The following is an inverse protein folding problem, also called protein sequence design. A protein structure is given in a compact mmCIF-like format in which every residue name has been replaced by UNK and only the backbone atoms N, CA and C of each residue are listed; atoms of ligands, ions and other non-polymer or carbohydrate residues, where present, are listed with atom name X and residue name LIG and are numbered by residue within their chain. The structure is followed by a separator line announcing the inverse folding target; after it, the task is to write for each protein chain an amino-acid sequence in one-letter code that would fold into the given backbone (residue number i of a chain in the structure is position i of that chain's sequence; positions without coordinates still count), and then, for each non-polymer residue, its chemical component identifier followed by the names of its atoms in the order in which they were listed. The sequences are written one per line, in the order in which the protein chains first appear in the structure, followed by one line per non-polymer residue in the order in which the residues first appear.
data_IF_816022026513
#
_entry.id   IF_816022026513
#
_cell.length_a   1.000
_cell.length_b   1.000
_cell.length_c   1.000
_cell.angle_alpha   90.00
_cell.angle_beta   90.00
_cell.angle_gamma   90.00
#
_symmetry.space_group_name_H-M   'P 1'
#
loop_
_entity.id
_entity.type
_entity.pdbx_description
1 polymer ?
#
# COMPACT_ATOMS: atom_id res chain seq x y z
N UNK A 1 -48.79 5.60 -43.58
CA UNK A 1 -47.38 5.35 -42.93
C UNK A 1 -46.34 6.62 -42.95
N UNK A 2 -47.09 8.06 -43.56
CA UNK A 2 -46.26 9.14 -43.69
C UNK A 2 -46.80 10.41 -42.84
N UNK A 3 -47.78 10.30 -42.02
CA UNK A 3 -48.17 11.18 -41.21
C UNK A 3 -47.38 11.05 -39.74
N UNK A 4 -46.51 10.12 -39.80
CA UNK A 4 -45.91 9.44 -37.99
C UNK A 4 -44.64 10.05 -37.51
N UNK A 5 -43.96 9.80 -39.04
CA UNK A 5 -42.79 10.35 -39.16
C UNK A 5 -42.44 11.83 -39.22
N UNK A 6 -43.43 12.61 -40.02
CA UNK A 6 -43.40 14.46 -39.75
C UNK A 6 -43.48 14.92 -38.40
N UNK A 7 -44.42 13.97 -37.69
CA UNK A 7 -44.76 14.45 -36.38
C UNK A 7 -44.04 14.35 -35.29
N UNK A 8 -42.48 13.21 -35.81
CA UNK A 8 -41.47 13.08 -35.29
C UNK A 8 -40.46 14.02 -35.85
N UNK A 9 -40.40 14.36 -36.95
CA UNK A 9 -39.19 15.63 -37.07
C UNK A 9 -39.93 17.12 -36.87
N UNK A 10 -40.96 17.74 -36.86
CA UNK A 10 -41.42 18.70 -36.40
C UNK A 10 -41.24 18.62 -34.03
N UNK A 11 -41.08 17.07 -33.86
CA UNK A 11 -40.99 16.96 -32.35
C UNK A 11 -39.60 17.51 -32.47
N UNK A 12 -38.63 16.76 -33.21
CA UNK A 12 -37.21 16.67 -33.17
C UNK A 12 -36.76 18.28 -33.49
N UNK A 13 -37.16 18.75 -34.01
CA UNK A 13 -36.81 20.43 -34.25
C UNK A 13 -37.12 21.41 -33.48
N UNK A 14 -38.41 20.80 -32.68
CA UNK A 14 -39.19 22.34 -31.37
C UNK A 14 -38.13 21.75 -30.48
N UNK A 15 -37.58 20.27 -30.23
CA UNK A 15 -36.66 20.00 -29.08
C UNK A 15 -35.37 20.62 -29.41
N UNK A 16 -34.78 20.85 -30.96
CA UNK A 16 -33.28 20.88 -31.08
C UNK A 16 -32.98 22.30 -30.57
N UNK A 17 -34.77 23.50 -30.84
CA UNK A 17 -34.24 25.14 -30.86
C UNK A 17 -34.60 24.98 -29.18
N UNK A 18 -35.16 24.20 -28.21
CA UNK A 18 -34.84 24.30 -26.85
C UNK A 18 -33.41 23.81 -26.58
N UNK A 19 -32.63 24.94 -26.84
CA UNK A 19 -31.24 24.89 -25.94
C UNK A 19 -31.94 24.81 -24.31
N UNK A 20 -31.87 23.43 -23.89
CA UNK A 20 -32.09 23.38 -22.02
C UNK A 20 -30.39 24.18 -21.92
N UNK A 21 -30.20 25.16 -21.59
CA UNK A 21 -29.07 26.11 -21.16
C UNK A 21 -29.58 25.74 -19.57
N UNK A 22 -28.81 24.57 -18.78
CA UNK A 22 -28.97 24.43 -17.27
C UNK A 22 -28.44 25.52 -16.60
N UNK A 23 -29.28 25.38 -15.85
CA UNK A 23 -29.40 27.03 -14.92
C UNK A 23 -27.79 26.94 -14.12
N UNK A 24 -27.07 27.93 -14.34
CA UNK A 24 -26.10 28.38 -13.98
C UNK A 24 -25.53 27.58 -12.38
N UNK A 25 -26.35 27.61 -11.58
CA UNK A 25 -26.43 26.76 -10.54
C UNK A 25 -26.25 25.48 -10.68
N UNK A 26 -26.42 24.35 -11.95
CA UNK A 26 -26.17 22.68 -12.07
C UNK A 26 -24.67 22.99 -12.49
N UNK A 27 -24.33 23.86 -13.28
CA UNK A 27 -22.99 23.83 -14.04
C UNK A 27 -21.89 23.93 -12.65
N UNK A 28 -21.71 24.69 -12.19
CA UNK A 28 -21.27 24.98 -10.92
C UNK A 28 -21.23 23.71 -9.88
N UNK A 29 -22.61 23.14 -9.90
CA UNK A 29 -22.46 21.64 -9.20
C UNK A 29 -21.96 20.57 -9.62
N UNK A 30 -21.75 20.65 -11.36
CA UNK A 30 -21.08 19.33 -12.16
C UNK A 30 -19.79 19.96 -11.69
N UNK A 31 -19.05 21.50 -12.07
CA UNK A 31 -17.66 21.20 -11.70
C UNK A 31 -17.37 20.96 -10.85
N UNK A 32 -18.12 20.97 -9.79
CA UNK A 32 -17.42 20.25 -8.50
C UNK A 32 -17.70 18.74 -8.12
N UNK A 33 -18.62 18.25 -8.90
CA UNK A 33 -18.13 17.03 -8.65
C UNK A 33 -17.20 16.48 -9.73
N UNK A 34 -16.88 17.33 -10.78
CA UNK A 34 -15.58 16.70 -11.50
C UNK A 34 -14.75 16.73 -11.30
N UNK A 35 -14.59 18.01 -9.99
CA UNK A 35 -13.55 18.56 -9.37
C UNK A 35 -13.20 17.50 -8.21
N UNK A 36 -14.38 16.79 -7.27
CA UNK A 36 -14.30 16.26 -6.29
C UNK A 36 -13.82 14.78 -6.50
N UNK A 37 -14.13 14.27 -8.19
CA UNK A 37 -14.34 13.08 -8.90
C UNK A 37 -12.48 13.16 -8.56
N UNK A 38 -11.92 14.21 -8.89
CA UNK A 38 -10.54 14.87 -9.75
C UNK A 38 -9.77 14.30 -8.74
N UNK A 39 -10.34 15.18 -7.36
CA UNK A 39 -9.37 14.94 -6.17
C UNK A 39 -9.32 13.58 -5.50
N UNK A 40 -10.57 12.94 -5.64
CA UNK A 40 -10.69 11.48 -5.15
C UNK A 40 -9.93 10.29 -6.03
N UNK A 41 -9.70 10.93 -6.96
CA UNK A 41 -8.70 9.86 -8.26
C UNK A 41 -7.47 10.51 -7.95
N UNK A 42 -6.66 11.68 -7.60
CA UNK A 42 -5.62 11.94 -7.35
C UNK A 42 -5.48 11.81 -5.58
N UNK A 43 -6.11 11.87 -5.28
CA UNK A 43 -5.89 11.09 -3.51
C UNK A 43 -6.23 9.36 -3.24
N UNK A 44 -6.70 8.47 -4.72
CA UNK A 44 -6.51 7.06 -4.51
C UNK A 44 -5.37 6.95 -4.78
N UNK A 45 -4.61 8.04 -6.00
CA UNK A 45 -3.28 7.89 -6.49
C UNK A 45 -2.04 8.48 -5.77
N UNK A 46 -2.55 9.61 -4.71
CA UNK A 46 -1.69 10.02 -3.88
C UNK A 46 -1.59 9.81 -2.42
N UNK A 47 -2.42 8.71 -2.10
CA UNK A 47 -2.54 8.06 -0.89
C UNK A 47 -1.02 7.35 -0.66
N UNK A 48 -0.21 8.54 -0.23
CA UNK A 48 1.63 8.73 -0.29
C UNK A 48 1.82 7.45 -0.01
N UNK A 49 2.37 6.80 -1.51
CA UNK A 49 3.58 5.94 -1.53
C UNK A 49 4.42 6.59 -0.60
N UNK A 50 4.02 6.10 0.94
CA UNK A 50 5.31 5.95 2.23
C UNK A 50 6.08 5.04 1.63
N UNK A 51 6.81 5.37 0.86
CA UNK A 51 8.29 4.61 0.35
C UNK A 51 8.71 4.24 1.41
N UNK A 52 9.05 3.64 2.43
CA UNK A 52 9.78 3.10 3.37
C UNK A 52 11.28 2.70 2.95
N UNK A 53 12.42 3.16 3.08
CA UNK A 53 13.54 2.67 2.64
C UNK A 53 13.64 1.25 2.62
N UNK A 54 13.01 0.97 3.14
CA UNK A 54 13.14 -1.03 3.59
C UNK A 54 11.20 -1.23 4.38
N UNK A 55 11.40 -2.11 3.92
CA UNK A 55 10.12 -3.04 4.78
C UNK A 55 10.19 -4.67 4.58
N UNK A 56 10.02 -5.08 6.02
CA UNK A 56 10.36 -6.51 6.12
C UNK A 56 9.37 -7.33 6.42
N UNK A 57 8.85 -8.75 5.32
CA UNK A 57 7.78 -9.01 5.57
C UNK A 57 7.94 -10.30 6.11
N UNK A 58 6.91 -10.20 7.13
CA UNK A 58 6.81 -11.85 8.28
C UNK A 58 5.09 -11.95 8.05
N UNK A 59 5.42 -13.34 8.29
CA UNK A 59 3.61 -14.12 8.99
C UNK A 59 4.08 -14.28 10.23
N UNK A 60 2.54 -14.62 10.86
CA UNK A 60 1.86 -15.45 12.14
C UNK A 60 2.05 -16.72 11.91
N UNK A 61 2.49 -17.28 11.16
CA UNK A 61 2.97 -18.58 10.60
C UNK A 61 4.32 -19.21 11.48
N UNK A 62 4.66 -18.45 11.09
CA UNK A 62 5.95 -18.71 11.92
C UNK A 62 5.49 -18.68 14.10
N UNK A 63 6.25 -19.70 14.36
CA UNK A 63 6.46 -19.72 15.62
C UNK A 63 7.08 -18.33 16.62
N UNK A 64 6.49 -18.43 17.41
CA UNK A 64 6.66 -16.89 18.80
C UNK A 64 8.25 -16.58 19.14
N UNK A 65 9.22 -17.72 19.04
CA UNK A 65 10.55 -18.19 19.21
C UNK A 65 11.26 -17.57 18.38
N UNK A 66 10.98 -17.69 16.81
CA UNK A 66 11.83 -17.43 15.58
C UNK A 66 11.05 -15.62 15.28
N UNK A 67 10.05 -15.72 15.34
CA UNK A 67 9.32 -14.28 14.87
C UNK A 67 9.61 -13.23 15.86
N UNK A 68 10.05 -13.38 17.59
CA UNK A 68 10.41 -12.31 18.43
C UNK A 68 11.89 -11.82 17.75
N UNK A 69 12.94 -12.39 18.05
CA UNK A 69 14.13 -12.10 17.26
C UNK A 69 13.98 -11.22 15.99
N UNK A 70 13.16 -11.46 14.80
CA UNK A 70 12.86 -10.87 13.52
C UNK A 70 12.75 -9.44 13.75
N UNK A 71 11.56 -9.14 15.00
CA UNK A 71 10.69 -8.23 14.93
C UNK A 71 11.69 -7.65 15.51
N UNK A 72 12.69 -7.71 17.07
CA UNK A 72 13.36 -7.14 17.42
C UNK A 72 14.30 -6.45 16.25
N UNK A 73 15.15 -7.07 15.38
CA UNK A 73 16.06 -6.96 14.60
C UNK A 73 15.62 -5.77 13.59
N UNK A 74 14.10 -5.71 13.18
CA UNK A 74 13.10 -4.95 12.21
C UNK A 74 13.38 -3.72 12.86
N UNK A 75 12.46 -4.02 14.27
CA UNK A 75 12.69 -2.55 15.10
C UNK A 75 14.20 -1.93 15.36
N UNK A 76 15.35 -2.91 15.25
CA UNK A 76 16.67 -2.18 15.25
C UNK A 76 17.20 -1.38 14.46
N UNK A 77 17.07 -1.98 12.86
CA UNK A 77 17.52 -1.28 12.12
C UNK A 77 15.93 0.37 11.66
N UNK A 78 15.22 0.10 12.67
CA UNK A 78 13.58 1.13 12.30
C UNK A 78 12.98 0.72 10.56
N UNK A 79 12.84 -0.50 10.30
CA UNK A 79 12.63 -0.98 9.36
C UNK A 79 11.08 -1.92 9.68
N UNK A 80 9.56 -1.06 9.31
CA UNK A 80 8.79 -1.54 9.64
C UNK A 80 8.37 -3.03 9.50
N UNK A 81 7.80 -3.90 10.19
CA UNK A 81 7.23 -4.98 10.10
C UNK A 81 5.82 -5.46 9.47
N UNK A 82 5.57 -6.12 8.06
CA UNK A 82 4.50 -6.06 7.69
C UNK A 82 3.94 -7.21 7.66
N UNK A 83 2.72 -7.35 8.07
CA UNK A 83 1.81 -8.56 8.13
C UNK A 83 1.12 -8.54 6.67
N UNK A 84 0.71 -9.58 5.81
CA UNK A 84 -0.13 -10.26 4.93
C UNK A 84 -1.87 -9.40 5.31
N UNK A 85 -1.87 -10.47 6.60
CA UNK A 85 -3.55 -10.40 6.74
C UNK A 85 -3.03 -11.23 8.43
N UNK A 86 -4.38 -10.90 8.86
CA UNK A 86 -4.79 -11.72 10.05
C UNK A 86 -4.78 -13.29 10.31
N UNK A 87 -4.26 -13.38 11.64
CA UNK A 87 -4.24 -14.78 12.07
C UNK A 87 -5.76 -15.58 11.83
N UNK A 88 -5.72 -16.54 11.08
CA UNK A 88 -6.92 -17.25 10.98
C UNK A 88 -8.22 -16.25 10.52
N UNK A 89 -8.08 -14.85 9.90
CA UNK A 89 -9.27 -13.96 9.77
C UNK A 89 -9.52 -13.62 10.92
N UNK A 90 -8.99 -13.73 11.88
CA UNK A 90 -9.65 -13.19 13.35
C UNK A 90 -8.54 -12.05 14.22
N UNK A 91 -9.12 -10.81 14.36
CA UNK A 91 -8.58 -9.70 14.80
C UNK A 91 -7.97 -10.04 16.24
N UNK A 92 -9.40 -10.86 17.03
CA UNK A 92 -9.07 -10.75 18.42
C UNK A 92 -7.46 -11.66 18.51
N UNK A 93 -7.51 -12.91 17.90
CA UNK A 93 -6.34 -13.73 18.22
C UNK A 93 -4.50 -13.19 17.29
N UNK A 94 -4.98 -12.15 16.48
CA UNK A 94 -3.77 -11.37 16.24
C UNK A 94 -3.68 -10.56 17.29
N UNK A 95 -4.79 -9.88 17.72
CA UNK A 95 -4.23 -9.03 18.76
C UNK A 95 -3.41 -9.40 19.63
N UNK A 96 -4.22 -10.84 20.90
CA UNK A 96 -3.39 -11.23 21.74
C UNK A 96 -2.21 -11.71 21.59
N UNK A 97 -1.47 -12.36 20.11
CA UNK A 97 -0.44 -12.84 19.83
C UNK A 97 0.20 -11.60 19.84
N UNK A 98 -0.10 -10.58 19.58
CA UNK A 98 0.80 -8.94 19.16
C UNK A 98 0.98 -8.68 21.03
N UNK A 99 0.03 -8.53 21.42
CA UNK A 99 0.03 -8.22 22.73
C UNK A 99 0.80 -8.93 23.41
N UNK A 100 0.80 -10.50 23.46
CA UNK A 100 1.88 -11.18 24.08
C UNK A 100 3.20 -11.10 23.78
N UNK A 101 3.77 -10.34 22.04
CA UNK A 101 4.93 -10.06 22.05
C UNK A 101 5.44 -8.50 22.40
N UNK A 102 4.21 -7.62 22.62
CA UNK A 102 4.52 -6.59 23.39
C UNK A 102 4.99 -6.69 25.21
N UNK A 103 4.43 -7.46 25.49
CA UNK A 103 4.65 -7.99 26.71
C UNK A 103 6.61 -8.03 26.80
N UNK A 104 7.27 -8.66 25.73
CA UNK A 104 8.49 -9.40 25.92
C UNK A 104 9.25 -8.01 25.74
N UNK A 105 8.97 -6.90 24.47
CA UNK A 105 9.18 -5.84 23.76
C UNK A 105 8.28 -4.85 23.53
N UNK A 106 8.13 -3.80 24.14
CA UNK A 106 6.86 -3.15 24.01
C UNK A 106 7.22 -2.01 23.02
N UNK A 107 8.45 -2.32 22.15
CA UNK A 107 8.75 -1.77 20.80
C UNK A 107 8.55 -2.44 19.86
N UNK A 108 7.76 -3.61 19.44
CA UNK A 108 7.78 -4.70 18.73
C UNK A 108 5.89 -4.12 18.25
N UNK A 109 6.34 -3.83 17.10
CA UNK A 109 5.17 -3.23 16.58
C UNK A 109 5.04 -4.02 14.58
N UNK A 110 3.77 -4.15 14.54
CA UNK A 110 3.67 -4.94 12.93
C UNK A 110 2.49 -4.16 12.44
N UNK A 111 2.50 -3.83 10.86
CA UNK A 111 1.95 -3.14 10.27
C UNK A 111 1.29 -4.20 9.62
N UNK A 112 -0.08 -4.25 9.29
CA UNK A 112 -1.07 -5.41 8.24
C UNK A 112 -1.29 -4.58 6.73
N UNK A 113 -0.51 -4.98 6.23
CA UNK A 113 -0.86 -4.46 4.65
C UNK A 113 -0.94 -5.26 3.48
N UNK A 114 -1.63 -5.92 2.98
CA UNK A 114 -1.88 -7.18 1.77
C UNK A 114 -1.75 -6.20 0.76
N UNK A 115 -1.83 -5.31 0.51
CA UNK A 115 -1.34 -4.73 -0.94
C UNK A 115 0.03 -4.51 -1.12
N UNK A 116 0.86 -3.98 -0.01
CA UNK A 116 2.31 -3.91 -0.18
C UNK A 116 2.66 -5.51 -0.67
N UNK A 117 2.09 -6.90 0.01
CA UNK A 117 2.49 -8.05 -0.24
C UNK A 117 2.67 -8.45 -1.82
N UNK A 118 1.30 -7.67 -2.23
CA UNK A 118 1.02 -8.16 -4.02
C UNK A 118 2.12 -6.85 -5.18
N UNK A 119 2.05 -5.78 -4.35
CA UNK A 119 2.92 -4.64 -5.27
C UNK A 119 4.18 -4.96 -5.32
N UNK A 120 5.26 -5.67 -4.12
CA UNK A 120 6.21 -5.77 -4.35
C UNK A 120 6.34 -7.45 -4.67
N UNK A 121 5.11 -8.46 -4.58
CA UNK A 121 5.37 -9.71 -4.87
C UNK A 121 5.80 -10.71 -4.33
N UNK A 122 5.55 -10.47 -3.01
CA UNK A 122 5.82 -11.10 -1.95
C UNK A 122 4.92 -12.40 -1.86
N UNK A 123 6.13 -13.49 -2.23
CA UNK A 123 5.29 -15.12 -2.24
C UNK A 123 5.37 -15.77 -0.66
N UNK A 124 6.75 -15.51 -0.50
CA UNK A 124 7.15 -16.28 0.48
C UNK A 124 8.35 -15.74 1.61
N UNK A 125 7.79 -15.88 2.65
CA UNK A 125 8.13 -15.13 4.12
C UNK A 125 9.04 -15.95 5.02
N UNK A 126 9.92 -15.69 5.39
CA UNK A 126 10.10 -14.01 5.75
C UNK A 126 11.15 -13.24 4.61
N UNK A 127 10.74 -12.23 4.22
CA UNK A 127 11.53 -11.48 3.04
C UNK A 127 11.99 -9.85 3.66
N UNK A 128 12.71 -9.48 2.95
CA UNK A 128 13.37 -7.67 3.02
C UNK A 128 12.90 -7.45 1.91
N UNK A 129 12.68 -6.16 1.74
CA UNK A 129 12.62 -5.58 0.28
C UNK A 129 12.93 -4.07 0.73
N UNK A 130 14.16 -3.89 0.04
CA UNK A 130 14.96 -2.11 0.01
C UNK A 130 14.56 -1.28 -1.22
N UNK A 131 14.22 -0.17 -0.77
CA UNK A 131 13.60 0.56 -2.33
C UNK A 131 14.70 1.66 -2.16
N UNK A 132 15.16 1.96 -3.68
CA UNK A 132 15.67 3.11 -3.97
C UNK A 132 14.96 3.59 -4.90
N UNK A 133 15.20 5.16 -5.82
CA UNK A 133 14.77 5.72 -6.70
C UNK A 133 14.63 5.13 -7.97
N UNK A 134 13.10 4.64 -7.95
CA UNK A 134 12.88 3.46 -9.86
C UNK A 134 13.29 2.46 -9.30
N UNK A 135 13.44 1.79 -8.31
CA UNK A 135 13.99 0.36 -8.02
C UNK A 135 13.75 -0.27 -6.70
N UNK A 136 14.04 -1.75 -6.59
CA UNK A 136 14.26 -2.35 -4.86
C UNK A 136 14.34 -3.54 -5.47
N UNK A 137 15.56 -3.58 -4.18
CA UNK A 137 15.68 -4.86 -4.23
C UNK A 137 15.37 -6.11 -2.77
N UNK A 138 15.19 -7.44 -3.40
CA UNK A 138 13.72 -7.99 -2.64
C UNK A 138 15.00 -9.36 -1.81
N UNK A 139 15.62 -9.37 -0.77
CA UNK A 139 16.34 -10.85 -0.37
C UNK A 139 15.27 -11.87 0.20
N UNK A 140 14.99 -13.03 0.03
CA UNK A 140 14.53 -14.04 0.68
C UNK A 140 14.62 -14.73 1.84
N UNK A 141 14.03 -15.42 2.33
CA UNK A 141 14.87 -16.55 3.31
C UNK A 141 14.91 -16.09 4.67
N UNK A 142 15.30 -16.96 5.63
CA UNK A 142 15.38 -16.92 7.09
C UNK A 142 17.08 -16.06 7.60
N UNK A 143 17.94 -15.24 6.76
CA UNK A 143 18.44 -14.58 7.33
C UNK A 143 18.37 -13.78 8.25
N UNK A 144 19.41 -13.19 9.41
CA UNK A 144 19.36 -12.29 9.91
C UNK A 144 19.28 -10.94 9.29
N UNK A 145 18.72 -9.75 10.03
CA UNK A 145 18.51 -8.72 8.76
C UNK A 145 19.62 -8.23 8.73
N UNK A 146 20.39 -8.19 9.46
CA UNK A 146 22.18 -7.66 9.03
C UNK A 146 22.41 -7.75 8.06
N UNK A 147 22.47 -9.54 7.74
CA UNK A 147 23.06 -9.96 6.47
C UNK A 147 22.39 -10.06 5.51
N UNK A 148 21.03 -9.74 5.23
CA UNK A 148 20.40 -9.62 4.58
C UNK A 148 20.23 -8.20 3.96
N UNK A 149 20.57 -7.42 4.87
CA UNK A 149 20.98 -5.85 4.22
C UNK A 149 22.33 -5.81 3.56
N UNK A 150 23.71 -6.00 4.89
CA UNK A 150 24.90 -6.64 3.52
C UNK A 150 24.81 -7.34 2.31
N UNK A 151 24.02 -8.26 2.05
CA UNK A 151 23.30 -8.83 0.65
C UNK A 151 23.06 -8.07 -0.49
N UNK A 152 22.49 -6.64 -0.09
CA UNK A 152 21.95 -5.88 -0.36
C UNK A 152 23.08 -4.46 -1.21
N UNK A 153 24.09 -4.64 -0.28
CA UNK A 153 25.27 -4.08 -0.14
C UNK A 153 26.23 -4.11 -1.44
N UNK A 154 26.21 -5.17 -1.10
CA UNK A 154 27.20 -6.56 -2.27
C UNK A 154 26.79 -6.92 -3.59
N UNK A 155 25.32 -6.79 -3.82
CA UNK A 155 24.81 -7.31 -4.29
C UNK A 155 23.50 -7.07 -5.28
N UNK A 156 23.01 -6.23 -4.62
CA UNK A 156 21.78 -5.31 -4.65
C UNK A 156 22.12 -3.88 -5.27
N UNK A 157 20.69 -3.53 -6.21
CA UNK A 157 21.11 -1.57 -6.72
C UNK A 157 20.96 -1.01 -5.67
N UNK A 158 19.86 -0.97 -4.70
CA UNK A 158 19.86 0.03 -3.33
C UNK A 158 20.50 0.00 -2.30
N UNK A 159 22.10 -0.48 -2.58
CA UNK A 159 22.97 -0.72 -1.96
C UNK A 159 23.40 0.45 -0.89
N UNK A 160 23.34 1.36 -1.70
CA UNK A 160 23.00 3.11 -0.97
C UNK A 160 22.05 3.28 0.21
N UNK A 161 20.85 3.15 0.00
CA UNK A 161 19.79 2.74 1.15
C UNK A 161 20.29 1.55 2.15
N UNK A 162 20.59 0.45 1.96
CA UNK A 162 20.71 -0.60 2.74
C UNK A 162 21.92 -0.08 3.03
N UNK A 163 23.57 0.47 3.06
CA UNK A 163 23.96 1.48 3.87
C UNK A 163 24.01 2.01 5.18
N UNK A 164 23.16 2.96 4.55
CA UNK A 164 22.46 3.66 5.22
C UNK A 164 21.62 2.93 6.46
N UNK A 165 20.39 1.89 6.03
CA UNK A 165 20.06 1.38 7.35
C UNK A 165 21.01 0.57 8.05
N UNK A 166 21.92 0.09 7.62
CA UNK A 166 22.64 -0.46 8.73
C UNK A 166 23.71 0.32 9.39
N UNK A 167 23.98 1.55 8.75
CA UNK A 167 24.90 2.89 9.50
C UNK A 167 23.77 3.68 10.96
N UNK A 168 22.83 3.63 10.21
CA UNK A 168 21.65 4.54 10.58
C UNK A 168 21.53 3.65 12.85
N UNK A 169 22.38 3.30 13.20
CA UNK A 169 22.10 2.78 14.31
C UNK A 169 21.72 3.85 15.27
N UNK A 170 20.49 3.67 16.23
CA UNK A 170 20.00 4.59 16.90
C UNK A 170 21.06 5.01 18.28
#
# INVERSE_FOLDING_TARGET
MKQQQSSLQTFQDAMRNQSFQLPTAQQDLIDKLQQDIGHQQAQQEAGEKKSFPALYFVSLGIPREGLLPMLQDAHRYGIPATLRGLVNNDMRQTASLMFELSKEDKNIGVQIDPTLYRDYGITTVPALVVTCPGHFDIVRGSLPLKAALEKVVERGECAATARQLLGGQP
#
